data_IF_632458252290
#
_entry.id   IF_632458252290
#
_cell.length_a   1.000
_cell.length_b   1.000
_cell.length_c   1.000
_cell.angle_alpha   90.00
_cell.angle_beta   90.00
_cell.angle_gamma   90.00
#
_symmetry.space_group_name_H-M   'P 1'
#
loop_
_entity.id
_entity.type
_entity.pdbx_description
1 polymer ?
#
# COMPACT_ATOMS: atom_id res chain seq x y z
N UNK A 1 -10.51 -21.70 -10.30
CA UNK A 1 -10.94 -20.27 -11.15
C UNK A 1 -11.43 -19.45 -9.76
N UNK A 2 -11.16 -17.98 -9.65
CA UNK A 2 -12.26 -17.24 -8.47
C UNK A 2 -13.39 -16.48 -9.45
N UNK A 3 -14.39 -16.62 -8.45
CA UNK A 3 -15.73 -16.24 -8.84
C UNK A 3 -15.89 -15.12 -7.89
N UNK A 4 -16.82 -14.59 -8.71
CA UNK A 4 -17.72 -13.14 -7.77
C UNK A 4 -17.64 -13.30 -6.14
N UNK A 5 -18.05 -14.66 -6.06
CA UNK A 5 -18.54 -14.59 -4.55
C UNK A 5 -17.37 -14.71 -3.89
N UNK A 6 -16.22 -15.52 -4.56
CA UNK A 6 -14.32 -15.22 -3.23
C UNK A 6 -13.79 -13.48 -4.05
N UNK A 7 -14.67 -12.82 -4.60
CA UNK A 7 -14.10 -11.67 -4.86
C UNK A 7 -14.84 -10.84 -3.65
N UNK A 8 -16.12 -11.05 -3.94
CA UNK A 8 -16.50 -10.30 -2.36
C UNK A 8 -16.39 -10.83 -0.85
N UNK A 9 -15.52 -11.97 -0.89
CA UNK A 9 -15.19 -12.81 0.31
C UNK A 9 -13.52 -11.80 0.52
N UNK A 10 -13.17 -11.45 -0.25
CA UNK A 10 -11.30 -10.77 -0.12
C UNK A 10 -11.87 -8.98 -0.13
N UNK A 11 -12.73 -8.58 -0.96
CA UNK A 11 -13.83 -7.38 -0.44
C UNK A 11 -13.70 -6.93 0.90
N UNK A 12 -14.50 -8.13 1.67
CA UNK A 12 -14.92 -7.84 3.12
C UNK A 12 -13.26 -8.13 4.14
N UNK A 13 -13.03 -9.04 3.85
CA UNK A 13 -11.66 -9.56 4.48
C UNK A 13 -11.09 -8.30 4.04
N UNK A 14 -10.21 -7.72 2.90
CA UNK A 14 -9.88 -6.32 3.14
C UNK A 14 -10.48 -5.17 3.58
N UNK A 15 -11.51 -5.01 4.19
CA UNK A 15 -12.07 -4.05 5.32
C UNK A 15 -11.76 -4.09 6.67
N UNK A 16 -12.15 -5.93 7.15
CA UNK A 16 -11.80 -5.88 8.02
C UNK A 16 -11.45 -7.68 8.17
N UNK A 17 -9.66 -8.29 8.16
CA UNK A 17 -9.91 -9.47 8.45
C UNK A 17 -10.09 -10.67 9.70
N UNK A 18 -10.41 -9.44 10.56
CA UNK A 18 -10.76 -10.12 11.92
C UNK A 18 -12.17 -10.30 12.42
N UNK A 19 -13.23 -9.56 11.54
CA UNK A 19 -14.45 -9.95 11.44
C UNK A 19 -14.98 -11.09 11.83
N UNK A 20 -16.09 -11.80 12.31
CA UNK A 20 -17.11 -12.43 12.79
C UNK A 20 -17.40 -13.54 11.18
N UNK A 21 -16.79 -14.51 10.85
CA UNK A 21 -17.25 -14.96 9.38
C UNK A 21 -18.70 -15.15 9.24
N UNK A 22 -19.78 -15.43 10.26
CA UNK A 22 -20.64 -15.08 10.59
C UNK A 22 -21.82 -13.73 9.86
N UNK A 23 -20.60 -12.84 9.96
CA UNK A 23 -21.03 -11.12 9.26
C UNK A 23 -21.18 -11.41 7.69
N UNK A 24 -19.46 -12.09 7.38
CA UNK A 24 -19.28 -12.41 6.09
C UNK A 24 -20.90 -13.50 5.10
N UNK A 25 -20.74 -14.36 6.18
CA UNK A 25 -22.04 -15.33 5.59
C UNK A 25 -23.66 -14.47 5.16
N UNK A 26 -23.72 -13.99 6.06
CA UNK A 26 -24.71 -13.09 6.04
C UNK A 26 -24.78 -12.04 5.31
N UNK A 27 -23.70 -11.08 4.42
CA UNK A 27 -23.32 -10.43 3.78
C UNK A 27 -24.07 -10.79 2.52
N UNK A 28 -23.28 -12.39 2.23
CA UNK A 28 -23.04 -13.24 0.70
C UNK A 28 -24.32 -14.57 0.62
N UNK A 29 -24.49 -14.26 1.91
CA UNK A 29 -25.88 -15.58 1.69
C UNK A 29 -24.75 -16.47 1.53
N UNK A 30 -24.22 -16.64 1.97
CA UNK A 30 -23.99 -18.44 1.96
C UNK A 30 -24.05 -19.08 3.50
N UNK A 31 -23.81 -20.26 3.67
CA UNK A 31 -22.83 -20.74 4.98
C UNK A 31 -21.82 -20.21 5.46
N UNK A 32 -21.64 -20.46 6.78
CA UNK A 32 -20.27 -19.98 7.23
C UNK A 32 -18.97 -21.06 6.92
N UNK A 33 -19.44 -22.21 6.91
CA UNK A 33 -18.61 -23.56 6.31
C UNK A 33 -18.27 -23.09 4.74
N UNK A 34 -18.85 -22.80 3.90
CA UNK A 34 -18.59 -22.59 2.51
C UNK A 34 -17.83 -21.40 2.31
N UNK A 35 -17.95 -20.40 2.96
CA UNK A 35 -17.23 -19.32 3.36
C UNK A 35 -15.45 -19.44 4.02
N UNK A 36 -15.84 -20.36 5.12
CA UNK A 36 -14.65 -20.98 5.38
C UNK A 36 -13.49 -21.53 4.73
N UNK A 37 -14.13 -22.77 3.47
CA UNK A 37 -13.36 -23.22 2.74
C UNK A 37 -12.68 -22.81 1.90
N UNK A 38 -13.66 -21.61 1.11
CA UNK A 38 -13.54 -20.45 -0.36
C UNK A 38 -12.22 -19.72 0.80
N UNK A 39 -11.98 -19.31 1.71
CA UNK A 39 -11.18 -18.29 2.24
C UNK A 39 -9.40 -19.54 2.30
N UNK A 40 -9.91 -20.91 2.49
CA UNK A 40 -8.67 -21.55 2.46
C UNK A 40 -8.31 -22.34 1.62
N UNK A 41 -8.95 -21.91 0.37
CA UNK A 41 -9.10 -22.56 -1.25
C UNK A 41 -7.58 -20.94 -1.47
N UNK A 42 -8.55 -19.79 -1.34
CA UNK A 42 -7.84 -18.32 -1.80
C UNK A 42 -6.43 -18.33 -1.15
N UNK A 43 -6.42 -18.72 0.04
CA UNK A 43 -5.15 -19.02 1.01
C UNK A 43 -4.43 -20.00 0.31
N UNK A 44 -4.34 -21.25 0.26
CA UNK A 44 -3.73 -22.44 -0.68
C UNK A 44 -3.32 -22.15 -2.26
N UNK A 45 -4.11 -21.22 -2.51
CA UNK A 45 -4.03 -20.72 -4.01
C UNK A 45 -2.87 -19.42 -3.91
N UNK A 46 -2.37 -19.24 -2.66
CA UNK A 46 -1.63 -17.70 -2.62
C UNK A 46 -2.26 -17.14 -3.17
N UNK A 47 -3.48 -16.54 -3.31
CA UNK A 47 -3.97 -15.34 -4.01
C UNK A 47 -4.30 -14.34 -2.41
N UNK A 48 -4.74 -15.10 -1.36
CA UNK A 48 -4.20 -14.31 -0.15
C UNK A 48 -2.57 -15.00 0.02
N UNK A 49 -2.14 -13.42 0.13
CA UNK A 49 -0.20 -14.17 0.57
C UNK A 49 -0.12 -14.00 2.00
N UNK A 50 -0.77 -12.99 2.73
CA UNK A 50 -0.58 -12.99 4.43
C UNK A 50 -1.52 -12.00 4.66
N UNK A 51 -2.18 -11.97 6.21
CA UNK A 51 -2.37 -11.03 6.96
C UNK A 51 -1.60 -9.81 7.63
N UNK A 52 -2.00 -8.60 7.34
CA UNK A 52 -1.26 -7.68 8.05
C UNK A 52 -1.81 -6.39 8.98
N UNK A 53 -1.58 -5.46 9.38
CA UNK A 53 -2.33 -4.05 9.45
C UNK A 53 -1.96 -3.04 9.05
N UNK A 54 -2.59 -2.02 8.23
CA UNK A 54 -2.67 -1.20 8.11
C UNK A 54 -2.23 0.13 9.53
N UNK A 55 -0.77 0.96 9.00
CA UNK A 55 -0.51 1.48 10.29
C UNK A 55 -0.19 3.05 9.87
N UNK A 56 -1.11 4.08 10.79
CA UNK A 56 -1.19 5.41 10.25
C UNK A 56 0.70 6.08 10.92
N UNK A 57 1.18 5.79 10.37
CA UNK A 57 3.08 6.35 10.39
C UNK A 57 2.65 7.91 11.03
N UNK A 58 2.00 8.58 10.23
CA UNK A 58 1.70 9.84 9.76
C UNK A 58 1.31 10.67 11.83
N UNK A 59 0.34 9.43 12.50
CA UNK A 59 -0.01 10.06 13.66
C UNK A 59 1.10 9.54 14.36
N UNK A 60 1.88 8.90 14.28
CA UNK A 60 3.23 9.12 15.25
C UNK A 60 4.31 9.73 14.91
N UNK A 61 4.37 10.43 13.90
CA UNK A 61 5.61 11.45 14.03
C UNK A 61 5.94 11.65 12.06
N UNK A 62 5.59 10.07 11.23
CA UNK A 62 6.84 9.94 9.99
C UNK A 62 5.93 10.42 8.82
N UNK A 63 6.99 10.83 8.00
CA UNK A 63 6.36 11.21 6.96
C UNK A 63 7.19 10.14 5.68
N UNK A 64 6.39 9.81 4.79
CA UNK A 64 7.37 9.07 3.97
C UNK A 64 7.52 9.61 3.05
N UNK A 65 8.81 9.08 2.59
CA UNK A 65 9.96 9.31 0.93
C UNK A 65 9.84 8.45 0.09
N UNK A 66 9.40 8.28 -1.25
CA UNK A 66 9.32 7.27 -2.00
C UNK A 66 10.92 7.89 -2.61
N UNK A 67 11.59 6.76 -3.28
CA UNK A 67 12.41 6.81 -3.99
C UNK A 67 13.14 5.82 -5.02
N UNK A 68 12.94 6.24 -6.84
CA UNK A 68 13.39 5.79 -7.47
C UNK A 68 14.48 5.87 -7.96
N UNK A 69 15.15 4.82 -8.39
CA UNK A 69 15.98 4.35 -8.91
C UNK A 69 16.15 3.80 -10.36
N UNK A 70 16.83 4.83 -11.56
CA UNK A 70 17.25 4.01 -12.90
C UNK A 70 18.34 3.89 -12.64
N UNK A 71 18.51 2.91 -12.76
CA UNK A 71 19.91 1.51 -13.40
C UNK A 71 20.26 1.34 -14.40
N UNK A 72 21.38 1.51 -14.78
CA UNK A 72 21.81 0.98 -15.75
C UNK A 72 21.95 -0.43 -15.71
N UNK A 73 22.63 -1.61 -16.62
CA UNK A 73 22.71 -2.62 -16.65
C UNK A 73 23.33 -3.40 -15.45
N UNK A 74 22.78 -3.90 -14.83
CA UNK A 74 23.08 -4.24 -13.38
C UNK A 74 22.31 -6.22 -13.32
N UNK A 75 23.34 -6.60 -13.14
CA UNK A 75 23.02 -8.31 -12.84
C UNK A 75 21.42 -8.37 -11.99
N UNK A 76 21.10 -9.10 -12.15
CA UNK A 76 20.07 -9.99 -11.02
C UNK A 76 20.72 -10.51 -10.02
N UNK A 77 21.47 -10.33 -9.63
CA UNK A 77 22.15 -11.57 -8.03
C UNK A 77 22.47 -9.92 -7.51
N UNK A 78 23.26 -9.21 -8.02
CA UNK A 78 24.01 -7.59 -7.67
C UNK A 78 22.49 -6.55 -7.00
N UNK A 79 21.29 -6.63 -7.64
CA UNK A 79 20.17 -6.39 -7.39
C UNK A 79 19.65 -6.54 -6.06
N UNK A 80 19.29 -7.66 -6.17
CA UNK A 80 19.44 -9.20 -5.09
C UNK A 80 20.01 -8.85 -4.00
N UNK A 81 21.33 -8.95 -4.20
CA UNK A 81 22.37 -8.19 -2.80
C UNK A 81 22.21 -7.09 -2.41
N UNK A 82 21.63 -5.99 -3.37
CA UNK A 82 21.79 -4.68 -2.74
C UNK A 82 20.02 -4.31 -2.06
N UNK A 83 19.43 -5.40 -2.55
CA UNK A 83 17.90 -5.61 -1.42
C UNK A 83 17.95 -5.37 -0.16
N UNK A 84 18.37 -6.65 -0.07
CA UNK A 84 18.77 -7.32 1.66
C UNK A 84 19.00 -6.27 2.12
N UNK A 85 20.19 -5.94 1.85
CA UNK A 85 20.84 -5.28 3.08
C UNK A 85 19.65 -3.66 2.63
N UNK A 86 19.24 -3.14 2.20
CA UNK A 86 18.37 -1.72 1.71
C UNK A 86 17.18 -2.30 3.04
N UNK A 87 16.52 -3.50 3.06
CA UNK A 87 15.68 -4.16 3.64
C UNK A 87 16.06 -4.01 5.11
N UNK A 88 17.25 -4.46 5.60
CA UNK A 88 18.04 -4.23 6.73
C UNK A 88 18.05 -2.58 7.77
N UNK A 89 17.44 -1.80 6.84
CA UNK A 89 17.59 0.00 7.39
C UNK A 89 15.45 -0.55 7.64
N UNK A 90 15.88 -0.20 9.09
CA UNK A 90 14.52 -0.13 9.96
C UNK A 90 13.17 0.80 9.46
N UNK A 91 13.79 1.72 8.92
CA UNK A 91 13.20 3.28 8.50
C UNK A 91 12.38 2.80 7.00
N UNK A 92 13.44 1.58 6.38
CA UNK A 92 12.64 1.23 4.80
C UNK A 92 11.41 0.28 5.35
N UNK A 93 10.50 0.61 4.83
CA UNK A 93 9.24 0.00 4.72
C UNK A 93 8.93 -0.91 3.57
N UNK A 94 9.53 -0.60 2.36
CA UNK A 94 9.84 -1.80 1.28
C UNK A 94 10.72 -1.10 0.52
N UNK A 95 10.78 -2.46 -0.43
CA UNK A 95 11.73 -2.11 -1.49
C UNK A 95 11.47 -3.01 -2.63
N UNK A 96 11.53 -2.63 -3.97
CA UNK A 96 10.87 -3.41 -5.09
C UNK A 96 11.70 -3.27 -6.23
N UNK A 97 11.96 -4.65 -6.94
CA UNK A 97 12.24 -4.02 -8.72
C UNK A 97 10.80 -3.67 -9.34
N UNK A 98 11.09 -2.87 -10.21
CA UNK A 98 10.58 -2.45 -11.36
C UNK A 98 10.61 -2.91 -12.68
N UNK A 99 9.47 -3.42 -13.21
CA UNK A 99 9.80 -4.52 -14.18
C UNK A 99 9.67 -3.45 -15.94
N UNK A 100 10.23 -4.40 -17.00
CA UNK A 100 9.73 -3.44 -18.42
C UNK A 100 9.50 -2.73 -18.99
N UNK A 101 7.90 -1.93 -18.46
CA UNK A 101 7.58 -0.83 -18.69
C UNK A 101 7.90 0.40 -18.17
N UNK A 102 8.47 0.44 -17.44
CA UNK A 102 9.21 1.64 -16.33
C UNK A 102 10.51 1.92 -16.37
N UNK A 103 10.78 3.15 -16.68
CA UNK A 103 12.27 3.40 -16.96
C UNK A 103 13.30 3.28 -15.43
N UNK A 104 12.02 3.37 -14.54
CA UNK A 104 12.81 3.04 -12.74
C UNK A 104 12.66 1.85 -12.83
N UNK A 105 14.03 1.46 -12.06
CA UNK A 105 14.41 0.12 -12.29
C UNK A 105 13.92 -0.25 -10.49
N UNK A 106 14.16 0.59 -10.03
CA UNK A 106 13.62 0.25 -8.13
C UNK A 106 13.51 1.04 -7.27
N UNK A 107 12.02 1.08 -6.47
CA UNK A 107 11.50 1.84 -5.73
C UNK A 107 11.12 1.61 -4.54
N UNK A 108 11.81 2.46 -3.48
CA UNK A 108 12.34 2.48 -2.26
C UNK A 108 11.04 3.42 -1.39
N UNK A 109 10.25 2.83 0.03
CA UNK A 109 9.93 3.51 0.31
C UNK A 109 10.27 3.92 1.95
N UNK A 110 10.75 5.18 2.42
CA UNK A 110 11.20 5.17 3.99
C UNK A 110 10.20 6.16 4.32
N UNK A 111 10.18 5.48 5.94
CA UNK A 111 9.57 6.47 6.74
C UNK A 111 10.42 7.11 7.58
N UNK A 112 10.29 8.51 7.78
CA UNK A 112 11.07 9.14 8.75
C UNK A 112 10.50 9.73 9.76
N UNK A 113 10.70 10.25 11.13
CA UNK A 113 10.64 11.90 11.44
C UNK A 113 10.52 13.26 10.81
N UNK A 114 12.02 13.42 10.55
CA UNK A 114 12.56 14.44 10.10
C UNK A 114 13.10 14.01 8.66
N UNK A 115 13.27 15.12 7.94
CA UNK A 115 13.89 15.01 6.59
C UNK A 115 15.69 14.77 6.63
N UNK A 116 16.07 15.18 7.81
CA UNK A 116 17.41 15.03 7.54
C UNK A 116 17.97 13.85 7.96
N UNK A 117 17.31 12.72 8.63
CA UNK A 117 16.98 11.34 8.62
C UNK A 117 16.82 10.95 7.77
N UNK A 118 15.91 11.09 6.55
CA UNK A 118 15.89 11.03 5.25
C UNK A 118 17.10 11.15 4.23
N UNK A 119 17.66 12.27 4.42
CA UNK A 119 18.87 12.63 3.36
C UNK A 119 19.95 11.69 3.84
N UNK A 120 20.20 11.09 5.30
CA UNK A 120 21.32 10.45 5.31
C UNK A 120 21.11 9.12 4.68
N UNK A 121 19.68 8.57 5.26
CA UNK A 121 19.07 7.14 4.44
C UNK A 121 19.32 7.01 3.12
N UNK A 122 18.94 8.34 2.41
CA UNK A 122 18.83 8.29 0.82
C UNK A 122 20.55 8.63 0.13
N UNK A 123 20.91 8.97 1.09
CA UNK A 123 22.36 8.97 1.01
C UNK A 123 22.85 7.75 0.85
N UNK A 124 22.76 7.20 2.15
CA UNK A 124 23.24 5.63 2.13
C UNK A 124 22.90 4.82 0.99
N UNK A 125 21.92 4.92 0.29
CA UNK A 125 20.94 3.81 -0.53
C UNK A 125 21.75 4.65 -1.87
N UNK A 126 21.96 5.13 -2.26
CA UNK A 126 22.76 5.91 -3.35
C UNK A 126 24.07 5.59 -3.58
N UNK A 127 24.57 5.70 -2.09
CA UNK A 127 26.17 5.75 -2.47
C UNK A 127 26.43 3.88 -2.56
N UNK A 128 25.45 2.88 -1.84
CA UNK A 128 25.45 1.91 -2.93
C UNK A 128 25.14 1.14 -4.33
N UNK A 129 24.56 2.23 -4.97
CA UNK A 129 24.62 2.31 -6.45
C UNK A 129 25.02 3.19 -7.36
N UNK A 130 25.94 3.67 -6.81
CA UNK A 130 26.88 4.82 -7.43
C UNK A 130 27.53 4.43 -8.85
N UNK A 131 27.80 3.84 -9.26
CA UNK A 131 28.19 3.07 -10.25
C UNK A 131 27.58 2.42 -11.39
N UNK A 132 26.33 2.28 -10.84
CA UNK A 132 25.16 2.35 -11.63
C UNK A 132 23.71 3.07 -11.76
N UNK A 133 23.96 3.93 -10.86
CA UNK A 133 22.99 5.30 -11.08
C UNK A 133 22.91 5.76 -12.54
N UNK A 134 21.67 5.76 -12.92
CA UNK A 134 21.75 7.01 -14.47
C UNK A 134 20.71 8.19 -13.89
N UNK A 135 19.81 7.79 -13.15
CA UNK A 135 18.59 8.90 -12.51
C UNK A 135 18.54 8.32 -11.51
N UNK A 136 17.84 9.56 -10.57
CA UNK A 136 17.20 9.02 -9.24
C UNK A 136 15.93 9.98 -9.23
N UNK A 137 14.64 9.39 -8.63
CA UNK A 137 13.49 10.27 -8.24
C UNK A 137 13.34 9.97 -6.82
N UNK A 138 13.19 11.33 -6.15
CA UNK A 138 12.85 11.61 -4.62
C UNK A 138 11.61 12.07 -4.14
N UNK A 139 10.74 11.61 -3.57
CA UNK A 139 9.01 13.00 -3.46
C UNK A 139 9.01 12.65 -1.49
N UNK A 140 8.02 13.63 -1.20
CA UNK A 140 7.66 13.37 0.10
C UNK A 140 6.38 13.45 0.17
N UNK A 141 5.37 11.94 0.30
CA UNK A 141 3.93 12.35 0.65
C UNK A 141 3.71 13.54 1.91
N UNK A 142 2.65 13.72 0.97
CA UNK A 142 1.86 14.80 2.18
C UNK A 142 0.18 14.51 2.46
N UNK A 143 0.08 14.09 1.38
CA UNK A 143 -1.53 13.23 1.60
C UNK A 143 -1.86 12.11 1.21
N UNK A 144 -2.52 11.13 1.37
CA UNK A 144 -2.58 9.74 0.26
C UNK A 144 -4.36 9.55 0.34
N UNK A 145 -4.78 8.73 -0.30
CA UNK A 145 -5.98 8.17 -0.51
C UNK A 145 -5.50 6.79 -0.56
N UNK A 146 -6.17 5.56 0.05
CA UNK A 146 -5.68 4.73 -0.12
C UNK A 146 -7.65 3.60 -0.57
N UNK A 147 -7.55 3.31 -1.77
CA UNK A 147 -8.75 2.40 -2.16
C UNK A 147 -8.70 0.92 -2.11
N UNK A 148 -8.53 0.37 -0.83
CA UNK A 148 -8.71 -0.89 -0.96
C UNK A 148 -9.62 -1.75 -1.59
N UNK A 149 -9.20 -2.12 -2.78
CA UNK A 149 -9.96 -3.26 -3.76
C UNK A 149 -11.45 -2.62 -3.67
N UNK A 150 -12.00 -1.39 -4.11
CA UNK A 150 -13.40 -1.37 -4.55
C UNK A 150 -13.53 -2.01 -5.91
N UNK A 151 -12.58 -2.51 -6.54
CA UNK A 151 -13.17 -3.30 -7.75
C UNK A 151 -13.82 -4.62 -7.52
N UNK A 152 -13.42 -5.60 -6.56
CA UNK A 152 -13.82 -6.32 -5.89
C UNK A 152 -15.38 -6.74 -5.56
N UNK A 153 -15.92 -5.19 -5.00
CA UNK A 153 -16.98 -5.37 -5.12
C UNK A 153 -17.77 -3.71 -5.39
N UNK A 154 -18.08 -3.35 -6.48
CA UNK A 154 -18.29 -2.14 -7.29
C UNK A 154 -19.66 -1.75 -6.40
N UNK A 155 -20.71 -2.51 -5.71
CA UNK A 155 -21.69 -1.98 -5.37
C UNK A 155 -21.61 -1.65 -3.46
N UNK A 156 -20.19 -2.10 -3.13
CA UNK A 156 -20.42 -0.90 -1.64
C UNK A 156 -19.67 -0.05 -1.94
N UNK A 157 -19.41 0.56 -0.50
CA UNK A 157 -18.59 1.83 -0.37
C UNK A 157 -17.48 1.21 0.51
N UNK A 158 -16.44 1.21 -0.07
CA UNK A 158 -15.64 0.92 0.38
C UNK A 158 -15.07 1.77 1.84
N UNK A 159 -13.97 1.71 2.48
CA UNK A 159 -13.66 2.53 3.38
C UNK A 159 -12.52 2.36 2.54
N UNK A 160 -12.26 4.20 2.88
CA UNK A 160 -11.06 4.80 2.45
C UNK A 160 -10.09 5.39 3.27
N UNK A 161 -8.90 4.78 3.07
CA UNK A 161 -7.76 5.15 4.58
C UNK A 161 -7.11 6.59 3.64
N UNK A 162 -7.40 7.46 4.68
CA UNK A 162 -6.83 8.80 4.44
C UNK A 162 -5.38 9.03 5.39
N UNK A 163 -4.60 9.60 4.93
CA UNK A 163 -3.22 10.13 5.95
C UNK A 163 -3.02 10.56 5.55
N UNK A 164 -2.01 11.67 6.39
CA UNK A 164 -2.29 13.64 5.75
C UNK A 164 -1.25 13.25 6.89
N UNK A 165 -0.71 15.06 6.90
CA UNK A 165 0.14 15.31 7.89
C UNK A 165 0.46 14.84 9.09
N UNK A 166 1.96 14.38 8.96
CA UNK A 166 2.61 14.11 10.46
C UNK A 166 1.82 14.70 11.85
N UNK A 167 1.17 13.73 12.88
CA UNK A 167 0.99 14.37 14.24
C UNK A 167 2.07 13.95 15.35
N UNK A 168 2.16 14.77 16.77
CA UNK A 168 3.03 13.65 17.33
C UNK A 168 3.01 12.89 18.62
N UNK A 169 1.58 11.54 18.13
CA UNK A 169 1.49 10.56 19.35
C UNK A 169 2.69 9.60 19.37
N UNK A 170 3.10 9.96 20.68
CA UNK A 170 3.98 8.77 21.27
C UNK A 170 3.35 7.87 21.76
N UNK A 171 3.53 6.51 21.47
CA UNK A 171 3.73 5.19 21.81
C UNK A 171 4.61 4.33 22.59
N UNK A 172 4.51 3.68 23.35
CA UNK A 172 5.59 3.07 24.14
C UNK A 172 5.88 2.06 23.39
N UNK A 173 7.16 1.14 24.00
CA UNK A 173 8.04 0.18 23.22
C UNK A 173 6.99 -1.15 23.01
N UNK A 174 6.22 -1.44 24.16
CA UNK A 174 5.44 -2.36 24.15
C UNK A 174 4.13 -2.80 23.41
N UNK A 175 4.10 -1.34 22.69
CA UNK A 175 2.99 -0.79 22.05
C UNK A 175 3.63 -1.06 20.22
N UNK A 176 4.96 -0.59 20.41
CA UNK A 176 5.79 -1.35 18.99
C UNK A 176 5.70 -2.78 19.20
N UNK A 177 5.93 -3.40 19.76
CA UNK A 177 5.92 -4.69 20.04
C UNK A 177 5.20 -5.73 19.36
N UNK A 178 3.75 -5.06 19.83
CA UNK A 178 2.47 -5.25 19.23
C UNK A 178 2.36 -5.22 17.96
N UNK A 179 2.23 -4.16 17.89
CA UNK A 179 2.25 -3.56 15.98
C UNK A 179 2.97 -4.43 15.25
N UNK A 180 4.91 -4.92 15.71
CA UNK A 180 5.11 -5.55 14.60
C UNK A 180 5.24 -6.98 14.72
N UNK A 181 4.23 -7.72 16.06
CA UNK A 181 3.62 -8.95 15.48
C UNK A 181 2.63 -9.05 15.09
N UNK A 182 1.65 -8.13 14.89
CA UNK A 182 0.63 -8.11 13.79
C UNK A 182 0.88 -7.64 12.51
N UNK A 183 2.02 -6.97 12.27
CA UNK A 183 2.67 -6.73 10.97
C UNK A 183 2.75 -7.53 10.56
N UNK A 184 3.29 -8.75 10.66
CA UNK A 184 4.02 -10.05 10.62
C UNK A 184 2.69 -10.96 10.73
N UNK A 185 1.57 -10.58 11.23
CA UNK A 185 0.17 -11.51 10.88
C UNK A 185 -1.01 -10.80 12.01
N UNK A 186 -1.84 -10.43 11.24
CA UNK A 186 -2.99 -9.84 11.75
C UNK A 186 -3.55 -10.34 12.08
N UNK A 187 -3.93 -11.61 12.34
CA UNK A 187 -5.36 -12.62 12.98
C UNK A 187 -4.74 -13.19 13.85
N UNK A 188 -3.16 -13.48 14.53
CA UNK A 188 -2.96 -13.60 15.63
C UNK A 188 -3.91 -13.62 16.36
N UNK A 189 -3.62 -14.74 17.66
CA UNK A 189 -4.99 -14.38 18.64
C UNK A 189 -4.21 -14.00 19.63
N UNK A 190 -4.89 -12.70 20.37
CA UNK A 190 -4.66 -12.59 22.04
C UNK A 190 -3.91 -13.69 23.00
N UNK A 191 -3.97 -14.63 22.80
CA UNK A 191 -3.10 -15.48 23.86
C UNK A 191 -2.23 -15.54 22.94
N UNK A 192 -2.02 -15.44 21.53
CA UNK A 192 -0.46 -15.83 21.04
C UNK A 192 0.04 -14.55 20.99
N UNK A 193 -0.28 -13.70 20.99
CA UNK A 193 0.65 -12.23 21.32
C UNK A 193 0.89 -12.33 22.55
N UNK A 194 -0.03 -12.80 23.90
CA UNK A 194 0.58 -12.46 25.14
C UNK A 194 1.42 -13.70 25.72
N UNK A 195 1.28 -14.74 25.22
CA UNK A 195 2.72 -15.78 25.39
C UNK A 195 3.70 -15.60 24.80
N UNK A 196 3.87 -14.58 23.53
CA UNK A 196 4.77 -14.57 22.68
C UNK A 196 5.44 -13.05 23.39
N UNK A 197 4.97 -12.29 23.88
CA UNK A 197 5.32 -11.21 24.46
C UNK A 197 5.30 -11.13 26.29
N UNK A 198 5.05 -12.09 26.81
CA UNK A 198 5.03 -12.30 28.87
C UNK A 198 3.68 -11.21 28.77
N UNK A 199 2.61 -10.80 28.43
CA UNK A 199 1.89 -9.90 28.71
C UNK A 199 0.65 -10.74 29.04
N UNK A 200 -0.38 -10.08 30.21
CA UNK A 200 -1.20 -10.54 30.35
C UNK A 200 -2.35 -10.28 29.13
N UNK A 201 -3.69 -11.53 28.85
CA UNK A 201 -4.06 -11.00 27.46
C UNK A 201 -5.55 -10.26 27.78
N UNK A 202 -5.61 -9.46 28.75
CA UNK A 202 -6.62 -8.57 28.54
C UNK A 202 -5.59 -7.02 28.54
N UNK A 203 -4.62 -7.13 28.71
CA UNK A 203 -3.53 -6.13 28.58
C UNK A 203 -3.29 -5.92 27.02
N UNK A 204 -3.20 -7.49 26.24
CA UNK A 204 -2.54 -7.31 24.83
C UNK A 204 -4.30 -6.83 24.00
N UNK A 205 -5.24 -7.04 24.62
CA UNK A 205 -6.65 -6.66 24.51
C UNK A 205 -6.90 -5.10 24.12
N UNK A 206 -6.79 -4.71 25.65
CA UNK A 206 -6.52 -2.91 26.05
C UNK A 206 -5.60 -2.61 24.93
N UNK A 207 -4.19 -2.73 24.63
CA UNK A 207 -3.15 -2.24 24.06
C UNK A 207 -3.90 -1.99 22.42
N UNK A 208 -4.14 -3.19 22.05
CA UNK A 208 -5.32 -3.33 20.85
C UNK A 208 -6.12 -2.06 20.39
N UNK A 209 -7.09 -2.28 21.53
CA UNK A 209 -7.88 -1.23 21.06
C UNK A 209 -7.64 -0.25 21.20
N UNK A 210 -6.50 0.49 22.64
CA UNK A 210 -6.47 1.67 22.17
C UNK A 210 -5.69 2.42 21.02
N UNK A 211 -4.73 0.93 20.29
CA UNK A 211 -4.23 1.34 19.04
C UNK A 211 -5.32 1.87 18.04
N UNK A 212 -6.27 1.05 18.24
CA UNK A 212 -7.56 1.00 17.07
C UNK A 212 -7.84 2.63 17.47
N UNK A 213 -8.54 2.60 18.63
CA UNK A 213 -9.06 3.75 19.33
C UNK A 213 -8.25 5.27 18.84
N UNK A 214 -6.94 5.04 18.51
CA UNK A 214 -6.26 6.50 18.49
C UNK A 214 -5.98 6.64 17.47
N UNK A 215 -6.46 5.61 16.05
CA UNK A 215 -6.79 5.47 14.56
C UNK A 215 -5.22 4.94 14.40
N UNK A 216 -4.12 4.41 15.33
CA UNK A 216 -2.64 3.99 14.56
C UNK A 216 -2.98 3.21 13.79
N UNK A 217 -3.65 2.00 14.74
CA UNK A 217 -4.12 0.78 13.87
C UNK A 217 -5.25 1.05 12.93
N UNK A 218 -5.18 1.61 10.97
CA UNK A 218 -6.15 1.67 10.49
C UNK A 218 -7.24 0.84 10.25
N UNK A 219 -6.77 -0.90 9.81
CA UNK A 219 -7.22 -1.82 9.60
C UNK A 219 -6.66 -2.88 10.13
N UNK A 220 -7.33 -4.57 10.15
CA UNK A 220 -6.52 -5.17 9.95
C UNK A 220 -7.00 -6.18 8.45
N UNK A 221 -6.24 -6.70 7.64
CA UNK A 221 -6.80 -6.72 6.10
C UNK A 221 -5.90 -7.68 5.43
N UNK A 222 -6.15 -8.64 4.64
CA UNK A 222 -5.01 -9.68 3.98
C UNK A 222 -4.19 -8.65 2.81
N UNK A 223 -2.66 -9.24 2.62
CA UNK A 223 -2.37 -9.33 1.06
C UNK A 223 -2.92 -9.70 -0.03
N UNK A 224 -3.04 -8.94 -0.63
CA UNK A 224 -4.00 -9.82 -2.06
C UNK A 224 -2.88 -9.91 -3.26
N UNK A 225 -2.63 -10.76 -4.05
CA UNK A 225 -2.16 -10.64 -5.55
C UNK A 225 -3.34 -10.56 -6.61
N UNK A 226 -4.19 -9.75 -6.74
CA UNK A 226 -4.46 -9.29 -8.10
C UNK A 226 -4.40 -9.88 -9.08
N UNK A 227 -3.07 -9.84 -9.68
CA UNK A 227 -2.68 -10.54 -10.63
C UNK A 227 -3.58 -12.48 -10.83
N UNK A 228 -3.33 -12.92 -9.84
CA UNK A 228 -4.54 -13.81 -10.18
C UNK A 228 -5.33 -13.82 -9.99
N UNK A 229 -6.02 -12.54 -9.53
CA UNK A 229 -7.66 -12.13 -10.02
C UNK A 229 -8.08 -11.78 -11.33
N UNK A 230 -6.84 -11.80 -12.14
CA UNK A 230 -6.72 -11.15 -13.79
C UNK A 230 -6.75 -9.71 -13.64
N UNK A 231 -6.26 -8.86 -12.64
CA UNK A 231 -6.05 -7.30 -12.83
C UNK A 231 -4.77 -6.80 -12.88
N UNK A 232 -4.25 -6.35 -13.63
CA UNK A 232 -3.09 -5.66 -13.51
C UNK A 232 -2.68 -4.00 -13.11
N UNK A 233 -2.03 -3.85 -12.53
CA UNK A 233 -1.63 -2.37 -11.60
C UNK A 233 -0.72 -1.88 -12.41
N UNK A 234 -1.28 -0.60 -12.54
CA UNK A 234 -0.19 0.90 -13.40
C UNK A 234 -0.18 1.88 -12.48
N UNK A 235 1.07 2.06 -12.44
CA UNK A 235 1.04 3.16 -11.32
C UNK A 235 2.01 4.56 -12.19
N UNK A 236 1.71 5.74 -12.17
CA UNK A 236 1.29 6.87 -12.39
C UNK A 236 2.33 7.88 -11.62
N UNK A 237 3.44 8.90 -12.27
CA UNK A 237 4.16 9.37 -11.33
C UNK A 237 4.35 10.61 -12.26
N UNK A 238 3.56 12.24 -11.83
CA UNK A 238 3.28 12.72 -12.67
C UNK A 238 3.86 14.19 -11.88
N UNK A 239 4.48 15.00 -12.90
CA UNK A 239 4.63 16.07 -11.92
C UNK A 239 3.40 17.23 -12.72
N UNK A 240 2.92 17.85 -11.99
CA UNK A 240 1.44 19.09 -12.25
C UNK A 240 1.79 20.07 -11.87
N UNK A 241 1.61 21.22 -12.76
CA UNK A 241 1.48 22.13 -12.33
C UNK A 241 0.48 23.08 -11.06
N UNK A 242 1.05 23.43 -9.94
CA UNK A 242 0.01 23.93 -8.54
C UNK A 242 -0.66 24.96 -8.85
N UNK A 243 -0.74 25.34 -10.24
CA UNK A 243 -1.44 26.62 -10.40
C UNK A 243 -3.56 25.80 -10.62
N UNK A 244 -2.77 25.05 -11.53
CA UNK A 244 -3.99 23.93 -11.70
C UNK A 244 -4.97 23.43 -10.60
N UNK A 245 -4.96 23.61 -9.18
CA UNK A 245 -5.47 23.57 -8.47
C UNK A 245 -7.12 22.71 -8.81
N UNK A 246 -7.87 23.25 -9.09
CA UNK A 246 -9.44 22.84 -9.61
C UNK A 246 -9.45 21.90 -10.27
N UNK A 247 -8.81 21.60 -11.36
CA UNK A 247 -8.17 19.96 -12.21
C UNK A 247 -7.82 19.00 -10.95
N UNK A 248 -6.84 19.57 -10.08
CA UNK A 248 -6.33 18.24 -9.11
C UNK A 248 -7.42 18.03 -8.17
N UNK A 249 -8.33 19.29 -7.49
CA UNK A 249 -9.40 18.54 -7.06
C UNK A 249 -10.36 18.00 -7.54
N UNK A 250 -10.56 18.61 -8.72
CA UNK A 250 -11.75 17.67 -9.22
C UNK A 250 -11.01 15.99 -9.76
N UNK A 251 -9.71 16.20 -10.42
CA UNK A 251 -9.51 14.96 -10.41
C UNK A 251 -9.34 13.87 -9.30
N UNK A 252 -9.06 14.27 -7.92
CA UNK A 252 -9.14 13.68 -6.47
C UNK A 252 -10.62 13.16 -6.33
N UNK A 253 -11.72 14.25 -6.31
CA UNK A 253 -13.05 13.47 -6.00
C UNK A 253 -13.65 12.91 -7.58
N UNK A 254 -12.75 12.64 -8.49
CA UNK A 254 -12.89 11.56 -9.43
C UNK A 254 -12.72 9.86 -9.08
N UNK A 255 -11.19 10.04 -8.30
CA UNK A 255 -10.66 8.97 -7.96
C UNK A 255 -11.36 8.34 -6.83
N UNK A 256 -11.97 8.85 -6.23
CA UNK A 256 -12.89 8.65 -5.24
C UNK A 256 -13.89 8.27 -5.59
N UNK A 257 -14.51 7.93 -6.55
CA UNK A 257 -15.86 7.65 -7.29
C UNK A 257 -15.45 6.05 -7.90
N UNK A 258 -14.36 6.24 -9.07
CA UNK A 258 -14.30 4.93 -10.09
C UNK A 258 -13.07 3.92 -9.22
N UNK A 259 -13.99 2.80 -9.26
CA UNK A 259 -13.53 1.66 -8.49
C UNK A 259 -12.14 1.28 -9.06
N UNK A 260 -11.68 2.16 -9.92
CA UNK A 260 -10.56 0.92 -10.72
C UNK A 260 -9.25 1.94 -10.10
N UNK A 261 -9.41 2.88 -9.23
CA UNK A 261 -8.46 3.57 -8.53
C UNK A 261 -8.04 2.73 -7.07
N UNK A 262 -6.42 2.37 -6.80
CA UNK A 262 -6.31 1.63 -5.86
C UNK A 262 -5.38 3.03 -5.01
N UNK A 263 -4.90 3.84 -5.39
CA UNK A 263 -4.19 5.05 -4.36
C UNK A 263 -4.01 6.14 -5.13
N UNK A 264 -4.07 7.59 -4.26
CA UNK A 264 -3.81 8.87 -4.98
C UNK A 264 -2.98 9.33 -3.73
N UNK A 265 -1.72 9.52 -4.30
CA UNK A 265 -0.64 10.40 -3.48
C UNK A 265 -0.34 11.71 -3.93
N UNK A 266 -0.58 12.98 -2.96
CA UNK A 266 0.16 14.04 -3.26
C UNK A 266 1.19 14.28 -2.54
N UNK A 267 2.13 15.05 -3.14
CA UNK A 267 3.55 14.77 -2.27
C UNK A 267 4.12 15.83 -3.12
N UNK A 268 5.24 16.36 -2.58
CA UNK A 268 6.16 17.74 -2.68
C UNK A 268 7.53 16.90 -3.09
N UNK A 269 8.25 17.43 -4.07
CA UNK A 269 9.08 17.44 -4.88
C UNK A 269 9.19 17.49 -6.20
N UNK A 270 10.24 16.77 -6.83
CA UNK A 270 10.39 16.82 -8.27
C UNK A 270 9.02 16.88 -9.15
N UNK A 271 7.94 15.18 -8.70
CA UNK A 271 7.03 15.09 -8.91
C UNK A 271 6.27 15.57 -7.71
N UNK A 272 4.93 15.20 -7.62
CA UNK A 272 3.71 15.88 -6.97
C UNK A 272 2.35 15.88 -7.07
N UNK A 273 2.29 14.08 -7.74
CA UNK A 273 1.47 13.25 -7.98
C UNK A 273 1.89 11.93 -8.09
N UNK A 274 1.47 10.85 -7.42
CA UNK A 274 1.00 9.77 -7.50
C UNK A 274 -0.64 9.16 -7.68
N UNK A 275 -0.37 8.15 -8.85
CA UNK A 275 -1.63 7.52 -8.46
C UNK A 275 -1.81 5.98 -9.06
N UNK A 276 -2.71 5.01 -9.06
CA UNK A 276 -2.64 3.59 -9.30
C UNK A 276 -4.07 3.27 -9.68
N UNK A 277 -4.18 2.25 -10.56
CA UNK A 277 -5.22 1.68 -11.40
C UNK A 277 -5.06 0.31 -11.27
N UNK A 278 -6.08 -0.74 -10.90
CA UNK A 278 -6.05 -1.78 -11.16
C UNK A 278 -7.13 -2.43 -12.14
N UNK A 279 -6.42 -2.81 -13.42
CA UNK A 279 -7.53 -2.92 -14.96
C UNK A 279 -7.53 -4.23 -15.31
N UNK A 280 -8.30 -4.39 -15.73
CA UNK A 280 -8.78 -6.32 -16.74
C UNK A 280 -7.70 -6.61 -17.38
N UNK A 281 -7.52 -5.36 -18.56
CA UNK A 281 -7.15 -5.28 -20.14
C UNK A 281 -6.63 -3.67 -20.08
N UNK A 282 -5.58 -4.22 -21.65
CA UNK A 282 -5.39 -2.94 -22.10
C UNK A 282 -6.71 -1.47 -23.01
N UNK A 283 -7.77 -2.39 -22.89
CA UNK A 283 -9.07 -1.33 -23.22
C UNK A 283 -9.03 -0.41 -21.99
N UNK A 284 -9.54 -1.04 -20.71
CA UNK A 284 -10.04 -0.47 -19.39
C UNK A 284 -8.82 0.69 -19.00
N UNK A 285 -7.28 0.54 -19.39
CA UNK A 285 -6.49 1.48 -19.55
C UNK A 285 -6.40 2.61 -20.12
N UNK A 286 -6.29 2.10 -21.29
CA UNK A 286 -6.98 3.24 -22.57
C UNK A 286 -8.42 3.90 -21.61
N UNK A 287 -9.51 3.61 -21.74
CA UNK A 287 -10.43 4.14 -20.99
C UNK A 287 -10.06 5.15 -20.07
N UNK A 288 -9.71 4.61 -18.87
CA UNK A 288 -9.54 5.50 -17.14
C UNK A 288 -8.52 6.27 -17.78
N UNK A 289 -7.46 6.53 -18.98
CA UNK A 289 -6.50 7.41 -19.23
C UNK A 289 -6.89 8.69 -19.88
N UNK A 290 -7.64 8.36 -20.77
CA UNK A 290 -8.38 9.00 -21.54
C UNK A 290 -9.03 10.10 -20.50
N UNK A 291 -9.87 9.61 -19.17
CA UNK A 291 -10.76 9.90 -18.47
C UNK A 291 -9.46 11.46 -17.50
N UNK A 292 -8.72 10.77 -17.32
CA UNK A 292 -7.25 11.54 -16.63
C UNK A 292 -6.90 12.41 -17.40
N UNK A 293 -6.75 12.23 -18.34
CA UNK A 293 -6.01 13.10 -19.56
C UNK A 293 -6.93 14.34 -19.72
N UNK A 294 -8.54 13.92 -19.62
CA UNK A 294 -9.13 15.44 -19.64
C UNK A 294 -10.09 16.12 -18.20
N UNK A 295 -9.23 15.35 -17.31
CA UNK A 295 -9.33 15.45 -16.16
C UNK A 295 -8.22 16.75 -15.57
N UNK A 296 -6.25 16.31 -16.18
CA UNK A 296 -5.04 16.62 -15.35
C UNK A 296 -4.55 17.25 -16.75
N UNK A 297 -4.92 16.75 -18.08
CA UNK A 297 -3.53 16.59 -19.17
C UNK A 297 -2.85 18.16 -19.18
N UNK A 298 -3.82 19.20 -19.45
CA UNK A 298 -3.69 20.33 -19.81
C UNK A 298 -2.68 20.87 -17.98
N UNK A 299 -2.69 20.48 -16.99
CA UNK A 299 -1.80 20.66 -16.02
C UNK A 299 -0.97 19.99 -15.66
N UNK A 300 -0.40 18.61 -16.43
CA UNK A 300 0.75 17.47 -16.32
C UNK A 300 1.50 18.42 -16.96
N UNK A 301 2.94 18.43 -16.49
CA UNK A 301 3.70 19.04 -17.22
C UNK A 301 5.12 17.78 -17.37
N UNK A 302 5.08 16.93 -16.35
CA UNK A 302 5.84 15.41 -17.10
C UNK A 302 4.80 14.43 -16.29
N UNK A 303 5.09 12.99 -16.55
CA UNK A 303 4.46 11.70 -16.44
C UNK A 303 5.22 10.63 -17.05
N UNK A 304 5.39 9.97 -15.32
CA UNK A 304 6.32 8.30 -16.12
C UNK A 304 5.06 7.23 -15.53
N UNK A 305 4.96 6.51 -16.42
CA UNK A 305 4.45 5.51 -16.35
C UNK A 305 5.18 4.09 -15.65
N UNK A 306 4.44 3.18 -14.46
CA UNK A 306 4.72 2.18 -14.26
C UNK A 306 4.34 0.82 -14.35
N UNK A 307 4.44 -0.04 -15.35
CA UNK A 307 3.42 -1.03 -14.64
C UNK A 307 4.20 -2.40 -13.74
N UNK A 308 3.23 -2.86 -12.78
CA UNK A 308 3.78 -3.46 -10.87
C UNK A 308 3.06 -5.18 -11.51
N UNK A 309 4.07 -5.58 -11.48
CA UNK A 309 3.15 -7.14 -12.21
C UNK A 309 3.61 -7.89 -10.96
N UNK A 310 4.88 -7.30 -9.78
CA UNK A 310 4.32 -7.90 -8.23
C UNK A 310 5.28 -7.30 -8.02
N UNK A 311 4.48 -6.71 -6.39
CA UNK A 311 4.64 -6.23 -5.44
C UNK A 311 5.29 -7.44 -4.30
N UNK A 312 6.68 -7.77 -4.25
CA UNK A 312 7.37 -8.53 -3.23
C UNK A 312 7.27 -7.91 -1.63
N UNK A 313 5.76 -8.29 -1.24
CA UNK A 313 5.91 -7.52 -0.32
C UNK A 313 6.93 -7.69 1.56
#
# INVERSE_FOLDING_TARGET
>A
MVDDKDKVILFELLQDCRQPLSKIAKTIKLPQQTISYRIKKLENEKIIKKYTIDINYPKLGYSRHSLYLDLRTISAKDVDFYLKHITDIWEVSCCYMLHEVSQWKIYVSVWTKTIERYDEIQTKILKKFRKYINNYLSFQSVRSWTYFARRLNPKKKAKVDIKSNPESLTIKDIDWKIIQKLKKDSRATALDLSKGLKLNVETVLSKIRNLKKKGIIGRFYPIIDMNKLGYKEYTFISRIDPSYKKELDGFIEYAQKDPRFIIVIKAVGYVNLYYAFLVENNEELREIREKVDKLLGKSVIENYKIEVENMVS
#
